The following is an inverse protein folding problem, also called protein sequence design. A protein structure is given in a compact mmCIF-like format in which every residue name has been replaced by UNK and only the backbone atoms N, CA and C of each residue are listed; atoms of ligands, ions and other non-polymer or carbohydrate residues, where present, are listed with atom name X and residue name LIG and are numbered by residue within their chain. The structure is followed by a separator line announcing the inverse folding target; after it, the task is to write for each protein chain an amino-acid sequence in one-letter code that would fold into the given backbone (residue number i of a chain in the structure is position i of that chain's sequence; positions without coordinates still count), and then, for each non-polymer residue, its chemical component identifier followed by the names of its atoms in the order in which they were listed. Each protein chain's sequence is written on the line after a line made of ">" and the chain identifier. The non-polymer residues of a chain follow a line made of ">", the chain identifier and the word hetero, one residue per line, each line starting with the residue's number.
data_IF_507964047042
#
_entry.id   IF_507964047042
#
_cell.length_a   1.000
_cell.length_b   1.000
_cell.length_c   1.000
_cell.angle_alpha   90.00
_cell.angle_beta   90.00
_cell.angle_gamma   90.00
#
_symmetry.space_group_name_H-M   'P 1'
#
loop_
_entity.id
_entity.type
_entity.pdbx_description
1 polymer ?
#
# COMPACT_ATOMS: atom_id res chain seq x y z
N UNK A 1 -1.47 -0.89 -13.19
CA UNK A 1 -1.07 0.14 -13.69
C UNK A 1 -1.72 0.66 -15.52
N UNK A 2 -1.87 -0.40 -16.37
CA UNK A 2 -1.95 0.08 -17.24
C UNK A 2 -3.42 1.13 -17.81
N UNK A 3 -4.68 0.54 -16.60
CA UNK A 3 -5.94 1.19 -16.51
C UNK A 3 -5.53 2.53 -16.72
N UNK A 4 -4.91 3.13 -15.44
CA UNK A 4 -5.09 4.36 -14.94
C UNK A 4 -4.50 5.57 -16.46
N UNK A 5 -3.86 4.76 -17.37
CA UNK A 5 -2.89 5.53 -18.51
C UNK A 5 -3.64 5.59 -19.81
N UNK A 6 -5.01 4.56 -19.33
CA UNK A 6 -5.66 4.56 -20.40
C UNK A 6 -6.77 5.70 -20.37
N UNK A 7 -6.89 6.88 -21.56
CA UNK A 7 -7.67 8.04 -21.52
C UNK A 7 -9.13 7.31 -22.15
N UNK A 8 -9.08 6.33 -22.76
CA UNK A 8 -10.46 6.26 -22.91
C UNK A 8 -11.40 5.67 -22.17
N UNK A 9 -10.88 5.17 -20.61
CA UNK A 9 -11.45 4.37 -19.63
C UNK A 9 -12.24 5.81 -19.08
N UNK A 10 -13.39 5.58 -18.74
CA UNK A 10 -14.01 6.53 -18.12
C UNK A 10 -13.05 6.66 -16.45
N UNK A 11 -13.28 8.29 -15.93
CA UNK A 11 -12.53 8.63 -14.86
C UNK A 11 -12.63 7.68 -13.53
N UNK A 12 -14.08 7.01 -13.07
CA UNK A 12 -13.92 6.30 -12.05
C UNK A 12 -13.30 5.21 -12.34
N UNK A 13 -12.99 4.05 -13.65
CA UNK A 13 -12.50 3.28 -13.40
C UNK A 13 -10.51 3.69 -13.40
N UNK A 14 -10.19 4.41 -13.53
CA UNK A 14 -9.04 5.16 -13.80
C UNK A 14 -8.72 5.30 -12.18
N UNK A 15 -9.81 6.35 -11.03
CA UNK A 15 -9.56 6.46 -9.85
C UNK A 15 -9.73 5.24 -9.23
N UNK A 16 -10.47 4.15 -9.63
CA UNK A 16 -10.26 2.67 -8.91
C UNK A 16 -8.75 2.48 -8.91
N UNK A 17 -8.26 2.54 -10.10
CA UNK A 17 -6.83 1.87 -10.28
C UNK A 17 -6.04 2.38 -9.80
N UNK A 18 -6.45 3.88 -9.50
CA UNK A 18 -5.11 4.83 -8.32
C UNK A 18 -5.16 4.22 -7.21
N UNK A 19 -6.48 3.53 -6.70
CA UNK A 19 -6.95 3.54 -4.71
C UNK A 19 -6.14 1.53 -5.21
N UNK A 20 -6.37 1.30 -6.07
CA UNK A 20 -5.24 -0.36 -5.98
C UNK A 20 -3.85 -0.13 -5.86
N UNK A 21 -3.40 0.56 -6.76
CA UNK A 21 -2.32 1.09 -6.88
C UNK A 21 -1.15 1.51 -5.83
N UNK A 22 -1.94 2.63 -5.28
CA UNK A 22 -1.92 2.99 -3.37
C UNK A 22 -1.61 1.91 -2.65
N UNK A 23 -2.76 1.04 -2.58
CA UNK A 23 -2.94 0.08 -1.51
C UNK A 23 -1.92 -1.66 -1.54
N UNK A 24 -2.31 -1.60 -3.16
CA UNK A 24 -1.28 -3.29 -3.29
C UNK A 24 0.37 -2.81 -3.47
N UNK A 25 0.69 -1.53 -3.44
CA UNK A 25 2.16 -1.38 -3.50
C UNK A 25 2.20 -1.32 -1.81
N UNK A 26 1.69 -0.68 -1.06
CA UNK A 26 1.58 -1.36 0.40
C UNK A 26 1.69 -2.54 1.08
N UNK A 27 1.13 -3.34 0.51
CA UNK A 27 0.51 -4.90 0.96
C UNK A 27 1.65 -5.27 0.18
N UNK A 28 2.18 -5.22 -0.65
CA UNK A 28 3.17 -6.36 -1.48
C UNK A 28 4.77 -5.98 -0.53
N UNK A 29 4.65 -4.96 0.48
CA UNK A 29 5.95 -4.67 1.58
C UNK A 29 5.67 -5.60 2.30
N UNK A 30 4.37 -6.32 3.09
CA UNK A 30 4.18 -7.12 4.13
C UNK A 30 4.48 -8.54 4.03
N UNK A 31 5.62 -8.74 4.54
CA UNK A 31 5.88 -10.10 4.38
C UNK A 31 5.08 -11.22 4.24
N UNK A 32 3.79 -11.08 4.93
CA UNK A 32 3.16 -12.49 4.97
C UNK A 32 2.13 -12.47 3.79
N UNK A 33 2.08 -11.21 3.25
CA UNK A 33 0.98 -11.04 1.76
C UNK A 33 1.87 -11.72 0.58
N UNK A 34 2.94 -11.98 1.00
CA UNK A 34 4.21 -12.76 0.37
C UNK A 34 4.17 -14.10 0.35
N UNK A 35 3.72 -14.74 1.37
CA UNK A 35 3.84 -15.83 1.57
C UNK A 35 2.63 -16.75 1.54
N UNK A 36 2.28 -18.26 0.97
CA UNK A 36 1.29 -18.98 1.59
C UNK A 36 1.36 -19.81 2.24
N UNK A 37 1.88 -20.30 3.23
CA UNK A 37 1.96 -20.85 4.28
C UNK A 37 1.02 -20.36 5.61
N UNK A 38 0.09 -21.40 5.85
CA UNK A 38 -1.24 -20.75 6.30
C UNK A 38 -2.12 -19.63 6.13
N UNK A 39 -1.77 -20.04 4.86
CA UNK A 39 -2.70 -18.24 4.61
C UNK A 39 -2.18 -16.99 4.83
N UNK A 40 -0.88 -17.16 4.47
CA UNK A 40 -0.11 -15.94 4.44
C UNK A 40 -0.05 -15.90 6.22
N UNK A 41 -0.19 -16.59 7.15
CA UNK A 41 -0.20 -16.89 8.51
C UNK A 41 -1.16 -16.37 9.18
N UNK A 42 -2.66 -15.95 8.33
CA UNK A 42 -4.02 -16.51 8.82
C UNK A 42 -4.51 -17.45 10.22
N UNK A 43 -3.69 -18.72 9.50
CA UNK A 43 -4.42 -19.62 10.14
C UNK A 43 -3.23 -20.12 11.74
N UNK A 44 -2.16 -19.32 11.94
CA UNK A 44 -0.92 -19.76 12.43
C UNK A 44 -1.86 -18.64 13.60
N UNK A 45 -2.21 -19.15 15.06
CA UNK A 45 -2.69 -18.44 16.16
C UNK A 45 -1.23 -18.16 16.79
N UNK A 46 -1.94 -16.95 17.85
CA UNK A 46 -0.77 -16.65 18.53
C UNK A 46 -1.37 -15.69 20.04
N UNK A 47 -0.63 -15.24 20.79
CA UNK A 47 -1.13 -14.18 21.78
C UNK A 47 -0.31 -13.29 21.02
N UNK A 48 -0.90 -12.28 21.64
CA UNK A 48 -0.20 -10.64 21.83
C UNK A 48 -1.04 -9.86 22.92
N UNK A 49 0.15 -9.23 23.80
CA UNK A 49 0.07 -8.71 25.30
C UNK A 49 -1.41 -9.33 25.89
N UNK A 50 -1.31 -11.10 25.82
CA UNK A 50 -2.36 -12.26 26.64
C UNK A 50 -3.56 -12.10 25.96
N UNK A 51 -3.90 -11.24 24.57
CA UNK A 51 -4.68 -11.82 23.87
C UNK A 51 -4.43 -12.67 22.80
N UNK A 52 -5.72 -13.46 22.23
CA UNK A 52 -5.66 -13.87 21.26
C UNK A 52 -5.66 -13.20 20.03
N UNK A 53 -4.76 -13.65 18.78
CA UNK A 53 -4.75 -13.16 17.58
C UNK A 53 -4.45 -14.48 16.61
N UNK A 54 -3.89 -13.52 14.98
CA UNK A 54 -3.45 -14.52 14.40
C UNK A 54 -1.49 -13.86 14.04
N UNK A 55 -1.12 -14.58 13.45
CA UNK A 55 0.47 -13.72 13.30
C UNK A 55 0.40 -13.32 12.00
N UNK A 56 -0.80 -13.02 10.93
CA UNK A 56 -0.84 -12.11 9.62
C UNK A 56 -1.76 -10.61 10.66
N UNK A 57 -2.43 -10.63 11.44
CA UNK A 57 -3.17 -9.30 11.63
C UNK A 57 -2.21 -8.62 13.29
N UNK A 58 -0.90 -9.60 13.73
CA UNK A 58 -0.41 -9.02 14.60
C UNK A 58 0.78 -7.72 13.51
N UNK A 59 1.26 -8.74 12.16
CA UNK A 59 2.04 -7.65 11.54
C UNK A 59 1.54 -6.53 10.59
N UNK A 60 0.26 -7.16 10.23
CA UNK A 60 -0.33 -5.88 9.28
C UNK A 60 -0.88 -4.81 10.42
N UNK A 61 -1.10 -4.81 12.07
CA UNK A 61 -1.50 -3.77 12.79
C UNK A 61 -0.97 -3.85 13.92
N UNK A 62 -0.96 -4.84 14.85
CA UNK A 62 -0.81 -4.71 16.02
C UNK A 62 0.09 -4.75 16.42
N UNK A 63 1.49 -5.18 15.96
CA UNK A 63 2.70 -4.59 16.61
C UNK A 63 3.12 -2.88 16.56
N UNK A 64 2.89 -2.64 15.20
CA UNK A 64 3.06 -1.13 14.89
C UNK A 64 2.08 -0.08 15.90
N UNK A 65 0.71 -0.73 16.15
CA UNK A 65 -0.12 -0.02 16.90
C UNK A 65 0.25 -0.20 18.37
N UNK A 66 0.94 -1.25 19.01
CA UNK A 66 1.69 -1.20 20.09
C UNK A 66 2.78 -0.16 20.40
N UNK A 67 3.14 -0.46 19.12
CA UNK A 67 4.89 0.25 19.75
C UNK A 67 4.59 2.13 19.20
N UNK A 68 3.57 2.68 18.16
CA UNK A 68 2.98 3.86 17.63
C UNK A 68 2.41 4.21 18.75
N UNK A 69 1.09 3.65 18.83
CA UNK A 69 -0.35 4.01 19.05
C UNK A 69 -0.98 3.59 17.95
N UNK A 70 -2.61 3.69 18.17
CA UNK A 70 -3.12 3.56 16.64
C UNK A 70 -2.88 5.20 15.85
N UNK A 71 -3.38 4.89 14.58
CA UNK A 71 -3.43 5.63 13.22
C UNK A 71 -3.95 6.36 14.09
N UNK A 72 -3.52 8.18 14.96
CA UNK A 72 -4.44 9.18 14.85
C UNK A 72 -3.90 9.95 13.56
N UNK A 73 -4.45 11.00 13.17
CA UNK A 73 -3.90 11.97 12.14
C UNK A 73 -2.52 12.62 12.62
N UNK A 74 -2.36 13.06 13.56
CA UNK A 74 -1.44 13.49 14.23
C UNK A 74 -0.03 12.12 14.44
N UNK A 75 -0.46 11.13 14.88
CA UNK A 75 0.39 9.69 14.74
C UNK A 75 0.97 9.80 13.44
N UNK A 76 0.27 9.12 12.46
CA UNK A 76 0.34 9.22 10.73
C UNK A 76 1.35 10.17 10.46
N UNK A 77 1.16 11.93 10.51
CA UNK A 77 2.36 13.23 10.02
C UNK A 77 3.57 13.15 10.76
N UNK A 78 3.36 12.63 12.20
CA UNK A 78 4.85 11.76 13.11
C UNK A 78 5.41 11.43 12.50
N UNK A 79 4.41 9.71 12.49
CA UNK A 79 5.54 8.67 11.83
C UNK A 79 5.94 8.87 10.17
N UNK A 80 5.66 9.69 9.54
CA UNK A 80 5.34 9.70 8.01
C UNK A 80 6.64 11.06 7.89
N UNK A 81 6.93 11.73 8.69
CA UNK A 81 8.16 12.79 8.88
C UNK A 81 9.08 11.71 9.33
N UNK A 82 9.14 11.55 10.25
CA UNK A 82 10.08 10.13 10.60
C UNK A 82 10.83 9.17 9.58
N UNK A 83 10.02 8.87 9.33
CA UNK A 83 10.54 7.42 7.92
C UNK A 83 10.76 8.93 6.63
N UNK A 84 10.89 9.68 6.30
CA UNK A 84 10.97 10.93 5.40
C UNK A 84 12.28 11.30 6.19
N UNK A 85 12.54 11.68 6.81
CA UNK A 85 14.15 11.92 7.38
C UNK A 85 15.26 11.21 7.17
N UNK A 86 14.71 9.60 8.27
CA UNK A 86 15.12 8.89 8.23
C UNK A 86 15.61 8.16 6.44
N UNK A 87 15.07 8.17 5.46
CA UNK A 87 15.77 8.26 4.03
C UNK A 87 16.27 9.16 3.53
N UNK A 88 15.80 10.64 3.92
CA UNK A 88 16.13 11.58 3.45
C UNK A 88 18.03 11.50 3.82
N UNK A 89 18.14 11.94 5.69
CA UNK A 89 19.05 11.91 5.67
C UNK A 89 19.71 10.98 7.26
N UNK A 90 18.95 10.27 7.62
CA UNK A 90 19.34 9.15 8.27
C UNK A 90 19.71 7.49 7.72
N UNK A 91 19.46 6.50 8.43
CA UNK A 91 19.33 5.53 8.62
C UNK A 91 19.05 4.76 7.55
N UNK A 92 18.06 4.79 6.22
CA UNK A 92 17.87 4.58 5.22
C UNK A 92 18.65 5.42 3.95
N UNK A 93 19.17 6.50 4.22
CA UNK A 93 19.87 7.27 2.94
C UNK A 93 20.75 6.11 2.54
N UNK A 94 21.44 6.05 2.72
CA UNK A 94 22.54 4.76 1.95
C UNK A 94 21.49 3.92 1.43
N UNK A 95 20.66 3.03 1.74
CA UNK A 95 20.03 2.00 1.13
C UNK A 95 19.05 2.85 0.16
N UNK A 96 18.39 3.50 0.24
CA UNK A 96 17.53 4.32 -0.95
C UNK A 96 18.42 4.97 -1.40
N UNK A 97 19.75 5.93 -1.58
CA UNK A 97 20.53 6.52 -2.42
C UNK A 97 21.57 5.34 -2.89
N UNK A 98 21.95 4.46 -2.34
CA UNK A 98 22.62 2.92 -3.20
C UNK A 98 22.00 2.34 -4.60
N UNK A 99 20.76 3.23 -4.79
CA UNK A 99 20.10 2.45 -5.76
C UNK A 99 19.08 1.02 -5.29
N UNK A 100 19.23 0.43 -4.08
CA UNK A 100 18.73 -0.51 -4.02
C UNK A 100 16.78 -0.77 -3.73
N UNK A 101 16.34 -0.03 -3.23
CA UNK A 101 15.11 0.71 -3.07
C UNK A 101 14.54 0.75 -3.98
N UNK A 102 15.12 2.07 -5.10
CA UNK A 102 14.88 2.40 -6.83
C UNK A 102 15.04 1.35 -7.74
N UNK A 103 15.30 0.01 -7.38
CA UNK A 103 15.62 -0.89 -8.28
C UNK A 103 13.63 -1.47 -8.73
N UNK A 104 13.86 -1.32 -10.23
CA UNK A 104 12.51 -1.98 -10.90
C UNK A 104 11.68 -0.49 -10.36
N UNK A 105 11.74 0.92 -11.24
CA UNK A 105 10.24 1.67 -10.81
C UNK A 105 10.41 1.36 -12.84
N UNK A 106 9.67 0.55 -13.46
CA UNK A 106 9.57 0.76 -14.59
C UNK A 106 7.42 0.15 -15.26
N UNK A 107 6.69 1.21 -15.10
CA UNK A 107 5.40 0.98 -15.28
C UNK A 107 5.27 -0.12 -16.73
N UNK A 108 5.84 -0.04 -17.72
CA UNK A 108 5.75 -1.46 -18.21
C UNK A 108 6.30 -2.41 -18.26
N UNK A 109 6.97 -3.04 -17.24
CA UNK A 109 7.37 -3.91 -16.72
C UNK A 109 6.84 -4.26 -15.30
N UNK A 110 5.52 -3.54 -14.74
CA UNK A 110 5.27 -3.84 -14.05
C UNK A 110 4.95 -5.13 -12.96
N UNK A 111 4.47 -5.85 -13.67
CA UNK A 111 4.74 -7.58 -13.24
C UNK A 111 6.51 -7.72 -12.42
N UNK A 112 7.07 -7.41 -13.05
CA UNK A 112 8.45 -7.52 -12.91
C UNK A 112 8.96 -7.04 -11.86
N UNK A 113 8.60 -5.62 -12.01
CA UNK A 113 8.96 -4.78 -10.24
C UNK A 113 7.84 -5.20 -9.31
N UNK A 114 6.67 -5.75 -9.38
CA UNK A 114 5.89 -6.86 -8.14
C UNK A 114 7.08 -7.86 -7.68
N UNK A 115 7.35 -8.47 -8.93
CA UNK A 115 8.48 -10.10 -7.90
C UNK A 115 9.46 -9.34 -7.76
N UNK A 116 9.91 -8.07 -7.97
CA UNK A 116 11.30 -7.69 -7.44
C UNK A 116 11.03 -6.71 -5.94
N UNK A 117 9.96 -6.55 -5.73
CA UNK A 117 9.20 -5.89 -4.11
C UNK A 117 8.70 -7.40 -3.74
N UNK A 118 8.46 -8.04 -4.28
CA UNK A 118 7.70 -9.34 -3.18
C UNK A 118 8.86 -9.86 -2.56
N UNK A 119 9.90 -10.41 -3.63
CA UNK A 119 11.05 -11.11 -3.26
C UNK A 119 11.57 -10.54 -2.35
N UNK A 120 11.85 -9.10 -2.03
CA UNK A 120 12.50 -8.16 -0.80
C UNK A 120 11.96 -8.48 0.21
N UNK A 121 10.19 -8.42 0.10
CA UNK A 121 9.70 -8.77 1.52
C UNK A 121 9.64 -10.08 1.96
N UNK A 122 9.41 -10.89 1.16
CA UNK A 122 9.34 -12.35 1.49
C UNK A 122 10.37 -12.85 2.00
N UNK A 123 11.70 -11.83 1.79
CA UNK A 123 12.89 -12.65 3.14
C UNK A 123 12.84 -12.44 3.82
N UNK A 124 12.07 -11.49 4.60
CA UNK A 124 11.80 -11.28 5.73
C UNK A 124 11.24 -12.74 6.52
N UNK A 125 10.23 -13.16 5.82
CA UNK A 125 9.60 -14.51 5.81
C UNK A 125 10.62 -15.70 6.63
N UNK A 126 11.84 -15.46 5.81
CA UNK A 126 12.43 -16.84 6.43
C UNK A 126 13.48 -16.08 7.87
N UNK A 127 14.26 -15.08 7.26
CA UNK A 127 14.98 -14.07 8.12
C UNK A 127 14.37 -13.44 9.40
N UNK A 128 13.41 -13.42 9.71
CA UNK A 128 12.46 -13.12 10.71
C UNK A 128 10.89 -13.83 11.31
N UNK A 129 10.27 -13.47 10.35
CA UNK A 129 8.67 -14.27 10.60
C UNK A 129 8.37 -15.23 11.22
N UNK A 130 8.95 -16.28 10.92
CA UNK A 130 8.85 -18.21 10.48
C UNK A 130 10.24 -18.34 11.12
N UNK A 131 11.45 -18.23 11.41
CA UNK A 131 12.65 -18.50 11.45
C UNK A 131 12.91 -19.53 12.20
N UNK A 132 12.37 -19.79 13.01
CA UNK A 132 12.17 -21.08 13.67
C UNK A 132 10.97 -21.60 13.24
N UNK A 133 10.45 -22.16 11.97
CA UNK A 133 9.04 -22.48 11.67
C UNK A 133 8.27 -21.86 12.13
N UNK A 134 7.03 -22.58 12.25
CA UNK A 134 5.53 -22.20 12.51
C UNK A 134 5.54 -22.52 13.96
N UNK A 135 6.38 -23.45 14.50
CA UNK A 135 6.64 -23.99 15.94
C UNK A 135 6.56 -22.54 16.64
N UNK A 136 8.07 -21.89 16.15
CA UNK A 136 8.37 -21.09 17.01
C UNK A 136 7.35 -19.29 17.01
N UNK A 137 6.42 -19.42 16.47
CA UNK A 137 5.32 -18.29 16.84
C UNK A 137 3.80 -19.18 17.01
N UNK A 138 3.38 -20.22 16.67
CA UNK A 138 2.34 -20.63 16.79
C UNK A 138 1.89 -20.74 18.80
N UNK A 139 0.96 -20.24 19.06
CA UNK A 139 0.35 -20.09 20.68
C UNK A 139 1.53 -19.94 21.51
N UNK A 140 2.73 -19.01 21.13
CA UNK A 140 3.26 -18.12 21.85
C UNK A 140 2.93 -16.76 22.01
N UNK A 141 3.26 -16.07 23.00
CA UNK A 141 3.28 -14.63 23.29
C UNK A 141 4.40 -14.24 22.59
N UNK A 142 3.68 -13.14 21.62
CA UNK A 142 4.62 -12.71 20.43
C UNK A 142 4.31 -10.73 20.58
N UNK A 143 3.90 -10.01 21.67
CA UNK A 143 3.97 -8.91 22.25
C UNK A 143 5.15 -8.27 23.01
N UNK A 144 6.67 -9.46 23.33
CA UNK A 144 7.48 -9.09 23.86
C UNK A 144 8.49 -8.71 22.73
N UNK A 145 9.58 -9.17 22.94
CA UNK A 145 11.00 -9.48 21.84
C UNK A 145 11.06 -9.69 20.75
N UNK A 146 9.43 -10.47 20.30
CA UNK A 146 9.13 -10.20 18.85
C UNK A 146 8.62 -9.16 18.07
N UNK A 147 8.06 -8.46 19.41
CA UNK A 147 7.48 -7.51 18.49
C UNK A 147 8.55 -6.35 18.18
N UNK A 148 9.25 -6.25 19.20
CA UNK A 148 10.15 -5.33 19.20
C UNK A 148 11.22 -5.70 18.36
N UNK A 149 11.45 -6.58 17.73
CA UNK A 149 12.55 -6.94 16.74
C UNK A 149 11.93 -6.64 15.58
N UNK A 150 10.37 -6.70 15.43
CA UNK A 150 9.52 -6.65 14.15
C UNK A 150 9.69 -5.26 13.81
N UNK A 151 9.49 -4.31 14.95
CA UNK A 151 9.21 -2.87 14.63
C UNK A 151 10.23 -2.14 13.29
N UNK A 152 11.23 -2.36 13.71
CA UNK A 152 12.23 -2.11 12.51
C UNK A 152 12.06 -2.30 11.13
N UNK A 153 11.66 -3.80 11.16
CA UNK A 153 11.47 -4.03 10.09
C UNK A 153 10.23 -3.70 9.11
N UNK A 154 9.22 -3.55 10.15
CA UNK A 154 7.87 -2.86 9.53
C UNK A 154 7.45 -1.78 9.15
N UNK A 155 8.73 -0.66 10.01
CA UNK A 155 8.99 0.50 9.44
C UNK A 155 9.53 0.62 8.62
N UNK A 156 10.80 -0.29 8.32
CA UNK A 156 11.27 0.14 6.56
C UNK A 156 10.77 -0.12 5.91
N UNK A 157 9.89 -1.42 5.84
CA UNK A 157 8.86 -2.09 5.15
C UNK A 157 7.92 -0.64 4.01
N UNK A 158 7.24 -0.19 5.55
CA UNK A 158 6.78 0.74 5.15
C UNK A 158 7.32 2.45 4.68
N UNK A 159 8.44 2.52 4.81
CA UNK A 159 9.13 3.76 4.64
C UNK A 159 9.89 3.05 2.92
N UNK A 160 9.99 1.83 2.70
CA UNK A 160 10.17 1.26 0.98
C UNK A 160 9.12 1.32 0.09
N UNK A 161 8.10 1.08 0.63
CA UNK A 161 6.49 0.82 0.30
C UNK A 161 6.26 2.82 -0.41
N UNK A 162 6.56 3.50 0.61
CA UNK A 162 6.14 4.86 0.38
C UNK A 162 7.13 5.58 -0.61
N UNK A 163 8.60 5.25 -0.59
CA UNK A 163 9.50 5.66 -1.40
C UNK A 163 9.20 4.90 -3.02
N UNK A 164 9.53 3.99 -3.03
CA UNK A 164 8.56 3.19 -4.65
C UNK A 164 7.37 4.02 -5.01
N UNK A 165 6.49 3.88 -4.04
CA UNK A 165 5.05 4.44 -4.46
C UNK A 165 5.26 6.21 -5.44
N UNK A 166 5.92 6.84 -4.12
CA UNK A 166 6.33 7.79 -5.19
C UNK A 166 7.14 8.03 -6.54
N UNK A 167 8.23 7.05 -6.57
CA UNK A 167 8.91 6.96 -8.06
C UNK A 167 7.97 6.37 -9.14
N UNK A 168 7.11 5.44 -8.54
CA UNK A 168 6.02 4.70 -9.56
C UNK A 168 4.90 5.46 -10.07
N UNK A 169 3.93 7.03 -9.05
CA UNK A 169 3.31 7.70 -9.49
C UNK A 169 3.85 9.04 -10.81
N UNK A 170 5.80 9.30 -9.83
CA UNK A 170 6.16 9.77 -10.92
C UNK A 170 6.55 9.24 -12.38
N UNK A 171 6.78 8.24 -12.26
CA UNK A 171 7.04 7.46 -13.80
C UNK A 171 5.64 6.92 -14.21
N UNK A 172 4.49 7.15 -13.71
CA UNK A 172 2.96 7.00 -14.48
C UNK A 172 2.11 8.19 -14.97
N UNK A 173 3.05 9.33 -14.47
CA UNK A 173 3.01 10.90 -15.02
C UNK A 173 3.81 11.44 -16.18
N UNK A 174 4.89 11.42 -15.80
CA UNK A 174 5.90 12.05 -16.39
C UNK A 174 7.06 11.17 -16.96
N UNK A 175 7.21 9.62 -16.68
CA UNK A 175 7.80 8.86 -17.61
C UNK A 175 9.19 8.52 -16.97
N UNK A 176 9.59 9.47 -15.68
CA UNK A 176 10.53 9.53 -14.97
C UNK A 176 10.37 9.00 -13.34
N UNK A 177 11.59 8.69 -12.66
CA UNK A 177 11.05 8.52 -11.15
C UNK A 177 10.94 9.59 -10.50
N UNK A 178 11.89 10.70 -10.90
CA UNK A 178 12.38 11.94 -10.23
C UNK A 178 12.81 11.54 -8.81
N UNK A 179 12.69 10.82 -8.35
CA UNK A 179 13.53 10.25 -7.01
C UNK A 179 15.50 11.17 -6.54
N UNK A 180 16.13 11.00 -7.84
CA UNK A 180 17.46 12.05 -7.89
C UNK A 180 17.22 13.07 -7.45
N UNK A 181 15.95 14.07 -8.44
CA UNK A 181 15.85 15.11 -7.82
C UNK A 181 15.32 15.39 -6.58
N UNK A 182 16.28 15.96 -5.78
CA UNK A 182 15.87 16.04 -4.18
C UNK A 182 14.63 16.62 -3.79
N UNK A 183 14.11 15.61 -3.53
CA UNK A 183 12.43 16.00 -2.97
C UNK A 183 12.29 17.78 -2.60
N UNK A 184 11.44 18.08 -3.45
CA UNK A 184 11.72 19.42 -3.53
C UNK A 184 11.29 20.09 -1.55
N UNK A 185 12.29 20.96 -1.26
CA UNK A 185 11.60 21.55 0.25
C UNK A 185 10.92 22.15 0.18
N UNK A 186 9.82 21.95 0.97
CA UNK A 186 8.46 22.56 1.41
C UNK A 186 7.49 22.02 1.10
N UNK A 187 7.06 20.52 1.67
CA UNK A 187 5.91 19.98 1.54
C UNK A 187 5.44 19.42 2.81
N UNK A 188 4.47 20.05 3.11
CA UNK A 188 4.45 20.10 4.73
C UNK A 188 3.47 18.54 4.63
N UNK A 189 3.46 17.52 5.44
CA UNK A 189 2.63 16.57 5.37
C UNK A 189 1.22 17.29 5.53
N UNK A 190 0.51 18.13 6.43
CA UNK A 190 -0.80 18.16 6.85
C UNK A 190 -1.30 18.73 5.53
N UNK A 191 -0.38 19.69 4.62
CA UNK A 191 -0.88 20.01 3.15
C UNK A 191 -1.21 18.84 2.25
N UNK A 192 0.00 18.14 2.38
CA UNK A 192 -0.43 16.50 1.62
C UNK A 192 -1.77 15.78 2.19
N UNK A 193 -1.89 15.37 3.85
CA UNK A 193 -3.09 15.04 3.88
C UNK A 193 -4.30 15.78 3.31
N UNK A 194 -4.56 17.00 3.58
CA UNK A 194 -5.10 18.35 3.18
C UNK A 194 -5.81 18.02 1.73
N UNK A 195 -4.82 18.21 1.21
CA UNK A 195 -5.03 17.46 -0.23
C UNK A 195 -5.89 16.24 -0.85
N UNK A 196 -4.90 15.68 -0.44
CA UNK A 196 -5.91 14.31 -0.29
C UNK A 196 -7.14 13.55 0.48
N UNK A 197 -7.63 14.62 1.63
CA UNK A 197 -8.92 14.50 1.70
C UNK A 197 -9.85 15.51 0.33
N UNK A 198 -9.13 16.90 0.21
CA UNK A 198 -10.25 17.06 -0.99
C UNK A 198 -10.28 16.54 -2.00
N UNK A 199 -9.34 16.12 -3.01
CA UNK A 199 -9.17 14.93 -3.55
C UNK A 199 -10.63 13.93 -3.73
N UNK A 200 -10.03 13.26 -2.36
CA UNK A 200 -10.85 11.95 -2.53
C UNK A 200 -12.70 12.60 -2.08
N UNK A 201 -13.02 13.71 -1.73
CA UNK A 201 -14.00 14.43 -1.65
C UNK A 201 -14.52 14.80 -2.87
N UNK A 202 -13.33 15.25 -3.91
CA UNK A 202 -14.17 15.58 -5.10
C UNK A 202 -14.38 14.79 -6.13
N UNK A 203 -13.33 13.56 -5.76
CA UNK A 203 -13.39 12.67 -6.54
C UNK A 203 -14.75 11.55 -6.26
N UNK A 204 -15.05 11.11 -4.88
CA UNK A 204 -15.80 10.68 -4.71
C UNK A 204 -17.41 11.44 -5.23
N UNK A 205 -17.69 12.65 -5.37
CA UNK A 205 -18.88 13.08 -6.11
C UNK A 205 -18.88 13.50 -7.34
N UNK A 206 -17.74 13.21 -8.52
CA UNK A 206 -17.43 12.45 -9.53
C UNK A 206 -18.04 11.37 -9.95
N UNK A 207 -17.46 10.39 -9.00
CA UNK A 207 -18.14 8.95 -9.09
C UNK A 207 -19.17 9.04 -9.31
N UNK A 208 -19.49 9.79 -7.77
CA UNK A 208 -21.13 9.40 -8.05
C UNK A 208 -22.12 9.91 -9.48
N UNK A 209 -21.34 10.83 -9.55
CA UNK A 209 -22.42 11.04 -10.88
C UNK A 209 -21.99 10.64 -12.06
N UNK A 210 -21.24 10.11 -12.23
CA UNK A 210 -20.63 8.81 -13.36
C UNK A 210 -21.40 7.93 -13.32
N UNK A 211 -21.54 7.29 -11.61
CA UNK A 211 -22.61 6.09 -11.82
C UNK A 211 -24.19 6.83 -11.63
N UNK A 212 -24.48 7.55 -11.51
CA UNK A 212 -26.12 7.99 -11.81
C UNK A 212 -26.18 8.43 -13.25
N UNK A 213 -25.25 8.60 -13.87
CA UNK A 213 -25.35 9.04 -15.41
C UNK A 213 -25.54 7.42 -16.32
N UNK A 214 -24.57 6.67 -15.71
CA UNK A 214 -24.73 4.91 -15.96
C UNK A 214 -25.51 4.42 -15.58
N UNK A 215 -26.05 4.77 -14.61
CA UNK A 215 -27.41 3.90 -13.83
C UNK A 215 -29.07 4.67 -15.16
N UNK A 216 -28.96 5.95 -15.31
CA UNK A 216 -29.97 6.51 -16.54
C UNK A 216 -29.74 6.23 -17.90
N UNK A 217 -28.78 6.00 -18.26
CA UNK A 217 -28.40 5.44 -19.53
C UNK A 217 -28.94 3.99 -19.25
N UNK A 218 -28.45 3.33 -18.81
CA UNK A 218 -28.92 2.06 -18.30
C UNK A 218 -30.64 1.42 -18.03
N UNK A 219 -31.29 2.62 -17.81
CA UNK A 219 -33.02 2.59 -17.67
C UNK A 219 -33.19 3.25 -18.65
N UNK A 220 -32.71 4.46 -19.66
CA UNK A 220 -33.08 4.34 -20.81
C UNK A 220 -33.47 3.14 -22.21
N UNK A 221 -31.87 2.57 -21.87
CA UNK A 221 -31.89 1.44 -22.87
C UNK A 221 -33.07 -0.09 -22.08
N UNK A 222 -33.02 -0.23 -21.15
CA UNK A 222 -34.42 -1.16 -20.63
C UNK A 222 -35.73 -0.29 -21.32
N UNK A 223 -35.97 1.23 -21.32
CA UNK A 223 -36.81 1.47 -21.79
C UNK A 223 -37.83 1.83 -23.30
N UNK A 224 -36.89 0.64 -24.54
CA UNK A 224 -37.27 0.40 -25.71
C UNK A 224 -37.13 -1.08 -25.83
N UNK A 225 -38.56 -1.34 -25.33
CA UNK A 225 -39.59 -2.51 -25.89
C UNK A 225 -41.23 -1.89 -26.21
N UNK A 226 -41.19 -2.13 -27.30
CA UNK A 226 -42.41 -1.35 -28.24
C UNK A 226 -42.48 -0.68 -29.17
N UNK A 227 -42.10 -1.37 -30.40
CA UNK A 227 -42.92 -2.04 -31.99
C UNK A 227 -43.47 -2.49 -31.96
N UNK A 228 -44.05 -3.23 -31.47
CA UNK A 228 -45.27 -4.80 -31.87
C UNK A 228 -45.96 -4.75 -33.41
N UNK A 229 -45.22 -5.05 -34.25
CA UNK A 229 -46.22 -4.71 -36.04
C UNK A 229 -47.35 -5.72 -35.42
N UNK A 230 -47.81 -4.94 -36.01
CA UNK A 230 -49.74 -5.40 -35.98
C UNK A 230 -49.72 -5.91 -37.55
N UNK A 231 -50.09 -7.21 -37.72
CA UNK A 231 -50.91 -7.56 -38.52
C UNK A 231 -52.02 -7.80 -38.74
#
# INVERSE_FOLDING_TARGET
>A
TSRIQDDSLPWAQRAQALRFILHFIGDIHQPLHTEHAQLGGNRIKVLFHGHEANLHSIWDSKILESHRGKPTERGIISFTNDLQSRIESGEYKSEASLSNWGKCLNTSRAEECALVWAGGANRWVCEYVLKDGEEGVEGQELGGEYADGAVGIIEKSIAQAGYRLAGWMNMLVTGRDGLDEGIGRDVNGWEVLEGVKEGLEEGDREVEEQVREMERERERERGFEGLRVQY
#
